data_IF_895234259360
#
_entry.id   IF_895234259360
#
_cell.length_a   1.000
_cell.length_b   1.000
_cell.length_c   1.000
_cell.angle_alpha   90.00
_cell.angle_beta   90.00
_cell.angle_gamma   90.00
#
_symmetry.space_group_name_H-M   'P 1'
#
loop_
_entity.id
_entity.type
_entity.pdbx_description
1 polymer ?
#
# COMPACT_ATOMS: atom_id res chain seq x y z
N UNK A 1 9.45 12.37 -12.75
CA UNK A 1 8.44 12.51 -12.36
C UNK A 1 8.42 13.51 -11.41
N UNK A 2 7.03 14.26 -11.52
CA UNK A 2 6.97 15.86 -10.84
C UNK A 2 7.04 15.89 -9.34
N UNK A 3 7.25 17.11 -8.51
CA UNK A 3 7.08 16.85 -7.12
C UNK A 3 5.64 16.70 -7.02
N UNK A 4 4.56 17.11 -7.64
CA UNK A 4 3.09 16.42 -7.35
C UNK A 4 2.95 15.24 -7.25
N UNK A 5 3.55 14.43 -8.72
CA UNK A 5 3.29 13.09 -8.23
C UNK A 5 4.06 11.90 -7.64
N UNK A 6 5.04 12.73 -6.67
CA UNK A 6 6.14 12.75 -5.28
C UNK A 6 4.72 12.35 -4.17
N UNK A 7 4.07 13.51 -4.02
CA UNK A 7 3.65 13.95 -2.76
C UNK A 7 1.91 13.07 -3.02
N UNK A 8 1.52 12.51 -4.26
CA UNK A 8 0.63 11.78 -4.30
C UNK A 8 1.00 10.32 -4.29
N UNK A 9 1.78 9.76 -4.42
CA UNK A 9 2.66 8.50 -3.45
C UNK A 9 2.69 8.66 -2.49
N UNK A 10 3.29 9.38 -1.99
CA UNK A 10 3.66 9.43 -0.39
C UNK A 10 2.04 9.94 0.47
N UNK A 11 1.37 9.86 0.04
CA UNK A 11 -0.38 9.57 0.60
C UNK A 11 -0.89 8.73 0.55
N UNK A 12 -0.34 7.55 -0.74
CA UNK A 12 -0.48 6.18 -0.47
C UNK A 12 0.56 5.30 0.40
N UNK A 13 1.55 5.56 0.78
CA UNK A 13 2.17 5.34 2.37
C UNK A 13 1.51 5.37 3.24
N UNK A 14 0.65 6.43 3.98
CA UNK A 14 0.11 6.98 4.90
C UNK A 14 -1.02 5.78 5.37
N UNK A 15 -1.09 5.23 4.39
CA UNK A 15 -2.31 3.61 4.99
C UNK A 15 -1.54 2.69 5.71
N UNK A 16 -0.06 2.60 5.54
CA UNK A 16 0.72 1.64 6.35
C UNK A 16 1.05 2.69 7.34
N UNK A 17 1.03 1.90 8.79
CA UNK A 17 1.21 2.76 9.84
C UNK A 17 2.87 2.58 10.14
N UNK A 18 3.77 3.57 10.81
CA UNK A 18 4.83 3.09 11.04
C UNK A 18 5.49 1.87 11.68
N UNK A 19 4.30 1.68 12.68
CA UNK A 19 4.47 0.56 13.26
C UNK A 19 4.24 -0.88 12.43
N UNK A 20 3.86 -1.06 11.49
CA UNK A 20 3.55 -2.47 9.91
C UNK A 20 4.87 -2.49 10.22
N UNK A 21 5.85 -1.99 9.91
CA UNK A 21 7.27 -2.57 9.64
C UNK A 21 7.87 -3.03 8.50
N UNK A 22 7.16 -2.31 7.13
CA UNK A 22 7.03 -2.73 5.74
C UNK A 22 8.06 -1.64 5.16
N UNK A 23 8.92 -2.24 4.67
CA UNK A 23 9.82 -1.28 4.09
C UNK A 23 9.34 -0.46 2.74
N UNK A 24 9.39 0.36 1.84
CA UNK A 24 9.31 1.31 0.72
C UNK A 24 8.66 0.30 -0.53
N UNK A 25 9.90 -0.88 -0.52
CA UNK A 25 9.55 -1.63 -1.24
C UNK A 25 8.67 -2.43 -1.15
N UNK A 26 8.14 -2.89 -0.20
CA UNK A 26 6.72 -3.79 0.40
C UNK A 26 5.78 -3.25 0.14
N UNK A 27 6.04 -1.79 0.82
CA UNK A 27 4.69 -0.69 0.47
C UNK A 27 4.31 -0.74 -0.89
N UNK A 28 5.19 -0.45 -1.78
CA UNK A 28 5.20 -0.06 -3.52
C UNK A 28 4.43 -1.40 -4.02
N UNK A 29 4.70 -2.67 -3.95
CA UNK A 29 4.28 -3.84 -4.29
C UNK A 29 2.72 -4.29 -3.90
N UNK A 30 2.69 -3.75 -2.04
CA UNK A 30 1.63 -4.64 -1.90
C UNK A 30 0.65 -3.60 -2.16
N UNK A 31 0.53 -2.28 -2.63
CA UNK A 31 -0.53 -0.96 -2.97
C UNK A 31 -0.80 -1.61 -4.72
N UNK A 32 -0.18 -1.82 -5.59
CA UNK A 32 -0.09 -2.34 -6.67
C UNK A 32 -0.82 -3.24 -6.50
N UNK A 33 -0.47 -4.44 -6.11
CA UNK A 33 -1.16 -5.68 -5.98
C UNK A 33 -2.57 -5.41 -5.67
N UNK A 34 -2.44 -5.16 -4.59
CA UNK A 34 -4.01 -4.52 -3.66
C UNK A 34 -5.00 -3.85 -5.23
N UNK A 35 -4.71 -3.28 -6.29
CA UNK A 35 -5.11 -2.41 -7.09
C UNK A 35 -5.04 -3.38 -8.02
N UNK A 36 -5.02 -4.62 -8.00
CA UNK A 36 -5.44 -5.73 -8.81
C UNK A 36 -4.24 -6.25 -10.18
N UNK A 37 -3.16 -5.88 -9.62
CA UNK A 37 -2.27 -6.22 -10.46
C UNK A 37 -1.31 -7.30 -10.63
N UNK A 38 -1.14 -8.23 -11.06
CA UNK A 38 -0.20 -9.45 -10.91
C UNK A 38 1.04 -9.31 -11.17
N UNK A 39 1.48 -10.12 -9.80
CA UNK A 39 3.20 -10.12 -9.39
C UNK A 39 3.62 -9.93 -11.20
N UNK A 40 3.51 -10.75 -11.92
CA UNK A 40 4.51 -10.58 -13.19
C UNK A 40 4.44 -9.05 -14.10
N UNK A 41 3.10 -8.71 -13.73
CA UNK A 41 3.02 -7.40 -14.38
C UNK A 41 3.87 -6.11 -13.62
N UNK A 42 3.90 -6.20 -12.41
CA UNK A 42 4.30 -5.64 -10.88
C UNK A 42 6.14 -6.07 -11.33
N UNK A 43 6.48 -6.81 -11.25
CA UNK A 43 7.49 -7.22 -11.55
C UNK A 43 8.32 -6.81 -12.79
N UNK A 44 7.65 -6.31 -13.88
CA UNK A 44 7.72 -5.67 -15.18
C UNK A 44 7.87 -4.52 -15.32
N UNK A 45 6.99 -3.98 -14.27
CA UNK A 45 6.80 -2.40 -13.74
C UNK A 45 8.11 -2.35 -13.31
N UNK A 46 8.46 -3.26 -12.43
CA UNK A 46 9.28 -2.88 -11.06
C UNK A 46 10.84 -2.96 -11.70
N UNK A 47 11.15 -3.31 -12.67
CA UNK A 47 12.29 -3.66 -13.57
C UNK A 47 12.95 -5.33 -12.56
N UNK A 48 11.79 -6.01 -12.15
CA UNK A 48 12.03 -6.76 -10.74
C UNK A 48 12.06 -8.15 -11.42
N UNK A 49 12.12 -9.58 -10.98
CA UNK A 49 11.49 -10.90 -10.93
C UNK A 49 10.35 -11.03 -9.88
N UNK A 50 9.53 -11.51 -10.41
CA UNK A 50 8.29 -12.66 -10.32
C UNK A 50 8.41 -13.22 -8.70
N UNK A 51 10.04 -13.92 -9.14
CA UNK A 51 10.17 -14.19 -7.22
C UNK A 51 10.71 -13.44 -5.91
N UNK A 52 11.23 -12.26 -6.90
CA UNK A 52 10.92 -11.15 -5.77
C UNK A 52 9.68 -10.26 -4.96
N UNK A 53 8.95 -10.31 -6.10
CA UNK A 53 7.75 -9.01 -5.65
C UNK A 53 7.11 -10.37 -4.84
N UNK A 54 7.14 -11.75 -5.03
CA UNK A 54 6.30 -12.51 -4.15
C UNK A 54 6.49 -12.88 -3.09
N UNK A 55 8.11 -12.63 -2.45
CA UNK A 55 8.49 -12.96 -1.57
C UNK A 55 8.15 -11.51 -0.72
N UNK A 56 8.26 -10.09 -1.56
CA UNK A 56 7.52 -9.04 -0.36
C UNK A 56 6.53 -8.87 -0.31
N UNK A 57 5.13 -9.60 -0.88
CA UNK A 57 4.51 -9.89 -0.70
C UNK A 57 3.97 -10.59 0.45
N UNK A 58 4.78 -11.95 0.73
CA UNK A 58 5.10 -12.69 1.70
C UNK A 58 5.15 -12.19 2.59
N UNK A 59 6.30 -11.34 3.29
CA UNK A 59 6.68 -10.39 4.13
C UNK A 59 5.47 -9.74 4.39
N UNK A 60 5.30 -8.75 3.36
CA UNK A 60 4.15 -7.71 3.49
C UNK A 60 2.75 -8.83 4.44
N UNK A 61 2.57 -9.77 4.14
CA UNK A 61 1.22 -10.55 4.30
C UNK A 61 2.02 -10.84 6.38
N UNK A 62 2.73 -11.23 6.13
CA UNK A 62 3.28 -11.64 7.67
C UNK A 62 3.51 -10.70 8.27
N UNK A 63 3.64 -9.16 7.76
CA UNK A 63 3.84 -7.74 8.36
C UNK A 63 2.67 -7.37 9.44
N UNK A 64 1.46 -7.44 8.29
CA UNK A 64 0.17 -6.87 8.55
C UNK A 64 -1.09 -7.98 9.02
N UNK A 65 -0.13 -9.44 9.41
CA UNK A 65 -0.86 -10.18 10.24
C UNK A 65 -1.95 -11.19 9.24
N UNK A 66 -1.49 -10.67 7.82
CA UNK A 66 -2.65 -11.55 6.81
C UNK A 66 -2.84 -13.28 6.71
N UNK A 67 -4.08 -13.62 6.73
CA UNK A 67 -4.08 -14.99 6.62
C UNK A 67 -3.32 -15.98 5.44
N UNK A 68 -3.59 -14.93 4.15
CA UNK A 68 -3.00 -15.23 2.94
C UNK A 68 -2.61 -14.05 2.07
N UNK A 69 -1.85 -14.08 1.15
CA UNK A 69 -1.20 -12.96 -0.15
C UNK A 69 -2.59 -12.11 -0.66
N UNK A 70 -3.55 -13.18 -0.45
CA UNK A 70 -4.66 -12.81 -0.88
C UNK A 70 -5.94 -12.17 -0.41
N UNK A 71 -5.17 -12.09 0.91
CA UNK A 71 -6.10 -11.28 1.96
C UNK A 71 -5.49 -9.83 2.24
N UNK A 72 -4.68 -9.41 1.38
CA UNK A 72 -3.82 -8.47 1.05
C UNK A 72 -4.78 -7.03 0.70
N UNK A 73 -5.41 -7.58 -0.36
CA UNK A 73 -5.95 -6.45 -1.34
C UNK A 73 -7.66 -6.18 -0.81
N UNK A 74 -8.37 -6.90 0.11
CA UNK A 74 -9.33 -6.14 0.71
C UNK A 74 -9.15 -5.91 2.29
N UNK A 75 -7.76 -6.06 2.49
CA UNK A 75 -7.27 -5.22 4.13
C UNK A 75 -6.86 -3.70 3.41
N UNK A 76 -6.16 -3.57 2.13
CA UNK A 76 -5.58 -2.19 2.08
C UNK A 76 -6.91 -1.45 1.20
N UNK A 77 -7.73 -2.29 0.35
CA UNK A 77 -8.84 -1.67 0.52
C UNK A 77 -9.29 -0.95 1.48
N UNK A 78 -10.14 -1.82 2.37
CA UNK A 78 -10.75 -1.14 4.18
C UNK A 78 -9.52 -0.15 4.25
N UNK A 79 -8.37 -0.12 4.00
CA UNK A 79 -7.28 1.00 4.75
C UNK A 79 -7.47 2.50 4.19
N UNK A 80 -7.35 2.10 3.20
CA UNK A 80 -7.58 3.28 1.66
C UNK A 80 -8.88 4.07 2.26
N UNK A 81 -10.38 2.77 2.73
CA UNK A 81 -11.65 3.59 2.35
C UNK A 81 -11.59 4.15 4.22
N UNK A 82 -10.92 3.77 4.90
CA UNK A 82 -11.10 4.43 6.06
C UNK A 82 -10.35 6.17 6.47
N UNK A 83 -9.02 5.84 5.73
CA UNK A 83 -8.31 6.79 5.65
C UNK A 83 -8.59 8.26 4.84
N UNK A 84 -9.46 7.70 3.46
CA UNK A 84 -10.42 8.77 3.08
C UNK A 84 -11.39 9.37 4.13
N UNK A 85 -11.80 8.51 4.81
CA UNK A 85 -13.04 9.20 5.76
C UNK A 85 -12.42 10.03 6.60
N UNK A 86 -11.20 9.65 7.23
CA UNK A 86 -10.17 10.96 8.28
C UNK A 86 -10.17 12.16 7.36
N UNK A 87 -9.81 11.92 5.98
CA UNK A 87 -9.33 13.17 4.98
C UNK A 87 -11.04 14.13 4.82
N UNK A 88 -12.36 12.83 4.56
CA UNK A 88 -13.35 13.86 4.92
C UNK A 88 -13.81 14.35 5.90
N UNK A 89 -13.70 14.01 6.73
CA UNK A 89 -14.55 13.94 8.10
C UNK A 89 -13.23 15.06 9.09
N UNK A 90 -11.96 15.14 8.79
CA UNK A 90 -10.71 15.57 9.39
C UNK A 90 -10.86 17.38 9.00
N UNK A 91 -11.59 18.32 7.94
CA UNK A 91 -11.98 19.35 8.09
C UNK A 91 -13.00 20.05 8.44
N UNK A 92 -13.45 19.35 9.44
CA UNK A 92 -14.80 20.23 10.48
C UNK A 92 -14.08 19.89 12.00
N UNK A 93 -13.52 20.36 12.34
CA UNK A 93 -12.73 20.44 14.14
C UNK A 93 -12.15 21.70 13.97
N UNK A 94 -11.69 22.35 12.94
CA UNK A 94 -10.97 24.01 13.60
C UNK A 94 -12.06 25.39 13.12
N UNK A 95 -13.13 25.10 13.79
CA UNK A 95 -14.48 26.27 14.30
C UNK A 95 -14.24 26.42 15.86
N UNK A 96 -12.72 27.16 16.59
CA UNK A 96 -12.88 28.07 17.27
C UNK A 96 -11.86 28.87 17.83
#
# INVERSE_FOLDING_TARGET
MTKHDAIRISQLHQIFYDDDGLIDSEKNVTILYSIGFTVDEIAHFRNSTPNTVASQLLNARVKLGCASVSSLKPMILLRLLLNIKEIRFGFETDCK
#
